data_IF_587281071958
#
_entry.id   IF_587281071958
#
_cell.length_a   1.000
_cell.length_b   1.000
_cell.length_c   1.000
_cell.angle_alpha   90.00
_cell.angle_beta   90.00
_cell.angle_gamma   90.00
#
_symmetry.space_group_name_H-M   'P 1'
#
loop_
_entity.id
_entity.type
_entity.pdbx_description
1 polymer ?
#
# COMPACT_ATOMS: atom_id res chain seq x y z
N UNK A 1 5.43 3.43 14.55
CA UNK A 1 6.45 3.83 13.23
C UNK A 1 6.29 4.68 11.80
N UNK A 2 5.77 3.92 11.07
CA UNK A 2 4.65 4.05 9.98
C UNK A 2 3.56 4.68 9.97
N UNK A 3 2.44 4.52 10.74
CA UNK A 3 1.68 5.48 10.91
C UNK A 3 1.80 6.71 11.26
N UNK A 4 2.96 6.68 12.52
CA UNK A 4 3.49 8.39 12.72
C UNK A 4 3.99 9.15 11.83
N UNK A 5 4.94 8.69 11.02
CA UNK A 5 6.17 8.63 9.61
C UNK A 5 4.95 9.48 8.52
N UNK A 6 3.59 8.60 8.43
CA UNK A 6 2.58 9.02 7.88
C UNK A 6 1.95 10.32 7.54
N UNK A 7 2.00 10.85 9.16
CA UNK A 7 0.89 11.41 9.25
C UNK A 7 1.32 13.29 8.41
N UNK A 8 2.13 13.61 8.34
CA UNK A 8 2.65 14.70 7.45
C UNK A 8 3.20 14.74 6.19
N UNK A 9 3.11 13.08 5.90
CA UNK A 9 3.99 12.90 4.24
C UNK A 9 3.09 12.07 3.30
N UNK A 10 2.74 12.51 2.15
CA UNK A 10 2.01 11.75 1.30
C UNK A 10 2.58 10.43 1.29
N UNK A 11 4.48 10.29 0.56
CA UNK A 11 4.90 9.36 0.45
C UNK A 11 5.86 8.82 1.40
N UNK A 12 6.59 7.53 1.51
CA UNK A 12 7.37 7.27 2.33
C UNK A 12 9.24 8.13 2.23
N UNK A 13 9.25 8.34 0.52
CA UNK A 13 10.31 9.06 0.57
C UNK A 13 10.27 10.23 -0.41
N UNK A 14 11.17 11.26 -0.18
CA UNK A 14 11.05 12.68 -1.35
C UNK A 14 10.21 12.87 -2.27
N UNK A 15 9.10 13.01 -1.27
CA UNK A 15 7.76 13.89 -1.26
C UNK A 15 7.00 13.14 -2.69
N UNK A 16 7.37 11.71 -2.76
CA UNK A 16 6.81 11.63 -4.85
C UNK A 16 6.71 10.05 -4.26
N UNK A 17 6.20 9.34 -5.17
CA UNK A 17 6.52 7.76 -5.07
C UNK A 17 7.70 7.14 -5.41
N UNK A 18 7.81 6.35 -4.83
CA UNK A 18 9.46 5.58 -5.10
C UNK A 18 9.46 4.32 -4.53
N UNK A 19 10.25 3.45 -4.71
CA UNK A 19 10.28 2.15 -4.61
C UNK A 19 10.01 1.30 -2.88
N UNK A 20 10.44 2.41 -2.10
CA UNK A 20 9.70 2.52 -1.14
C UNK A 20 8.51 2.04 -0.57
N UNK A 21 7.68 2.66 -1.12
CA UNK A 21 6.19 2.57 -1.19
C UNK A 21 6.00 0.95 -1.93
N UNK A 22 6.60 0.83 -2.95
CA UNK A 22 6.28 -0.35 -3.18
C UNK A 22 6.43 -1.24 -2.12
N UNK A 23 7.55 -1.51 -1.73
CA UNK A 23 8.05 -2.67 -1.32
C UNK A 23 7.25 -2.56 0.16
N UNK A 24 7.05 -1.37 1.15
CA UNK A 24 6.03 -1.13 2.24
C UNK A 24 4.59 -1.60 1.74
N UNK A 25 4.27 -0.91 0.77
CA UNK A 25 2.80 -1.17 0.32
C UNK A 25 2.87 -2.78 0.27
N UNK A 26 3.44 -3.60 -0.10
CA UNK A 26 3.25 -4.96 -0.44
C UNK A 26 2.62 -5.74 0.60
N UNK A 27 3.73 -5.21 2.02
CA UNK A 27 2.99 -5.69 3.28
C UNK A 27 1.57 -5.22 3.54
N UNK A 28 1.41 -4.27 4.14
CA UNK A 28 0.21 -3.90 3.40
C UNK A 28 -1.12 -4.71 2.62
N UNK A 29 -0.95 -4.77 1.63
CA UNK A 29 -1.78 -5.22 0.95
C UNK A 29 -1.80 -7.52 1.08
N UNK A 30 -0.43 -7.93 1.18
CA UNK A 30 -0.54 -8.92 2.40
C UNK A 30 -1.22 -9.22 3.50
N UNK A 31 -1.65 -8.32 4.47
CA UNK A 31 -2.41 -8.07 5.53
C UNK A 31 -3.83 -7.79 5.16
N UNK A 32 -4.09 -7.29 3.94
CA UNK A 32 -5.66 -7.00 3.73
C UNK A 32 -5.82 -8.68 3.00
N UNK A 33 -5.10 -9.61 2.53
CA UNK A 33 -5.78 -11.02 1.45
C UNK A 33 -5.71 -11.81 3.07
N UNK A 34 -4.91 -11.68 3.97
CA UNK A 34 -4.63 -12.38 5.13
C UNK A 34 -5.87 -12.00 6.24
N UNK A 35 -6.34 -10.63 5.75
CA UNK A 35 -8.00 -10.11 6.64
C UNK A 35 -7.20 -9.42 7.82
N UNK A 36 -6.11 -9.47 8.19
CA UNK A 36 -5.09 -8.51 9.29
C UNK A 36 -5.94 -7.26 8.98
N UNK A 37 -7.15 -6.88 9.62
CA UNK A 37 -7.71 -5.36 9.96
C UNK A 37 -6.99 -4.02 10.77
N UNK A 38 -5.60 -4.99 11.19
CA UNK A 38 -4.96 -4.17 12.43
C UNK A 38 -4.02 -3.26 11.58
N UNK A 39 -3.67 -3.56 10.71
CA UNK A 39 -2.45 -3.31 9.68
C UNK A 39 -2.95 -1.83 9.25
N UNK A 40 -4.39 -2.00 9.17
CA UNK A 40 -4.80 -0.46 7.94
C UNK A 40 -5.60 0.62 9.54
N UNK A 41 -4.52 1.23 9.90
CA UNK A 41 -4.56 2.25 10.82
C UNK A 41 -5.07 3.48 9.89
N UNK A 42 -5.22 5.08 10.41
CA UNK A 42 -5.92 5.84 9.23
C UNK A 42 -4.68 6.18 8.36
N UNK A 43 -3.56 6.30 8.83
CA UNK A 43 -2.75 6.82 8.13
C UNK A 43 -2.18 6.12 6.82
N UNK A 44 -2.02 4.85 7.20
CA UNK A 44 -1.33 3.80 6.75
C UNK A 44 -2.55 2.98 5.68
N UNK A 45 -4.22 3.44 5.85
CA UNK A 45 -4.99 3.45 4.97
C UNK A 45 -4.92 4.29 3.99
N UNK A 46 -5.07 5.09 4.55
CA UNK A 46 -4.94 6.65 3.22
C UNK A 46 -3.69 6.42 2.61
N UNK A 47 -1.96 6.20 2.83
CA UNK A 47 -1.51 6.19 1.85
C UNK A 47 -2.00 5.25 1.01
N UNK A 48 -2.18 3.61 1.54
CA UNK A 48 -2.10 2.80 0.82
C UNK A 48 -3.47 2.49 0.00
N UNK A 49 -4.66 3.52 -0.46
CA UNK A 49 -5.62 3.42 -1.00
C UNK A 49 -5.50 4.40 -2.17
N UNK A 50 -4.31 5.30 -2.25
CA UNK A 50 -3.47 6.08 -3.15
C UNK A 50 -2.70 5.07 -4.05
N UNK A 51 -1.98 3.90 -3.18
CA UNK A 51 -1.02 2.91 -3.53
C UNK A 51 -1.91 2.12 -4.83
N UNK A 52 -3.21 1.93 -4.02
CA UNK A 52 -3.90 0.68 -4.92
C UNK A 52 -4.94 0.91 -5.75
N UNK A 53 -5.14 2.42 -6.05
CA UNK A 53 -5.69 2.90 -7.10
C UNK A 53 -5.06 3.07 -8.22
N UNK A 54 -3.71 2.97 -7.89
CA UNK A 54 -2.53 2.98 -9.71
C UNK A 54 -2.58 1.74 -10.85
N UNK A 55 -2.44 2.08 -11.40
CA UNK A 55 -3.17 1.71 -12.92
C UNK A 55 -1.83 0.32 -12.60
N UNK A 56 -0.92 0.25 -12.27
CA UNK A 56 0.38 -0.27 -12.24
C UNK A 56 0.06 -1.50 -11.07
N UNK A 57 -0.72 -1.66 -9.87
CA UNK A 57 -0.96 -2.29 -8.84
C UNK A 57 -2.05 -3.12 -9.02
N UNK A 58 -3.23 -2.25 -9.68
CA UNK A 58 -4.63 -2.83 -10.65
C UNK A 58 -4.30 -3.84 -11.70
N UNK A 59 -2.94 -3.70 -12.05
CA UNK A 59 -2.75 -4.57 -13.02
C UNK A 59 -2.15 -5.81 -12.63
N UNK A 60 -0.97 -5.47 -11.66
CA UNK A 60 -0.17 -6.52 -10.91
C UNK A 60 -1.34 -7.47 -10.11
N UNK A 61 -2.16 -7.10 -9.73
CA UNK A 61 -3.24 -7.62 -8.51
C UNK A 61 -4.02 -8.38 -10.08
N UNK A 62 -4.63 -7.99 -10.60
CA UNK A 62 -5.51 -8.73 -11.33
C UNK A 62 -4.75 -10.21 -12.32
N UNK A 63 -3.31 -9.85 -12.34
CA UNK A 63 -2.98 -11.72 -12.96
C UNK A 63 -2.95 -12.35 -11.49
N UNK A 64 -2.73 -12.18 -10.42
CA UNK A 64 -2.98 -12.70 -9.52
C UNK A 64 -3.63 -13.95 -9.36
N UNK A 65 -5.37 -13.66 -10.10
CA UNK A 65 -6.20 -14.36 -10.13
C UNK A 65 -6.11 -14.88 -11.53
N UNK A 66 -5.67 -14.74 -12.59
CA UNK A 66 -5.71 -15.22 -13.87
C UNK A 66 -4.87 -16.87 -14.15
N UNK A 67 -4.66 -17.23 -12.79
CA UNK A 67 -4.07 -19.03 -12.94
C UNK A 67 -5.54 -19.55 -12.71
N UNK A 68 -6.31 -19.88 -13.73
CA UNK A 68 -7.37 -20.48 -13.90
C UNK A 68 -7.62 -20.89 -15.34
#
# INVERSE_FOLDING_TARGET
>A
LLEKSLDSREYLCSNRFTIADICVGYAIYLAKILQIEEAFKPNIKRWTDMLFERDGFKKSTSHRYNDK
#
